data_IF_145534796669
#
_entry.id   IF_145534796669
#
_cell.length_a   1.000
_cell.length_b   1.000
_cell.length_c   1.000
_cell.angle_alpha   90.00
_cell.angle_beta   90.00
_cell.angle_gamma   90.00
#
_symmetry.space_group_name_H-M   'P 1'
#
loop_
_entity.id
_entity.type
_entity.pdbx_description
1 polymer ?
#
# COMPACT_ATOMS: atom_id res chain seq x y z
N UNK A 1 -17.50 6.47 -10.61
CA UNK A 1 -17.00 6.93 -9.14
C UNK A 1 -16.26 8.46 -9.91
N UNK A 2 -16.19 9.29 -8.84
CA UNK A 2 -16.34 10.44 -8.92
C UNK A 2 -14.43 10.04 -8.65
N UNK A 3 -13.73 11.30 -9.30
CA UNK A 3 -12.59 11.46 -9.07
C UNK A 3 -11.50 11.78 -7.75
N UNK A 4 -12.26 12.96 -6.90
CA UNK A 4 -12.16 13.18 -5.66
C UNK A 4 -11.85 12.01 -4.86
N UNK A 5 -13.07 10.84 -4.88
CA UNK A 5 -13.02 9.65 -4.27
C UNK A 5 -11.89 8.58 -3.90
N UNK A 6 -11.77 8.60 -5.36
CA UNK A 6 -10.24 8.12 -5.79
C UNK A 6 -9.24 8.34 -5.37
N UNK A 7 -8.86 10.25 -5.27
CA UNK A 7 -7.67 10.28 -4.59
C UNK A 7 -8.00 10.49 -3.23
N UNK A 8 -9.13 10.82 -2.29
CA UNK A 8 -8.68 10.61 -0.74
C UNK A 8 -9.03 8.64 -0.21
N UNK A 9 -9.53 7.96 -1.13
CA UNK A 9 -8.62 6.42 -1.01
C UNK A 9 -7.61 6.42 -1.14
N UNK A 10 -6.45 7.04 -2.10
CA UNK A 10 -5.32 6.88 -2.52
C UNK A 10 -4.42 7.50 -1.25
N UNK A 11 -5.30 8.45 -0.43
CA UNK A 11 -4.15 9.18 0.49
C UNK A 11 -4.52 8.31 1.90
N UNK A 12 -5.50 7.69 2.10
CA UNK A 12 -5.95 6.87 3.42
C UNK A 12 -4.90 5.77 3.29
N UNK A 13 -4.84 5.44 2.13
CA UNK A 13 -4.01 3.95 1.76
C UNK A 13 -2.32 4.52 2.13
N UNK A 14 -2.02 5.80 1.64
CA UNK A 14 -0.40 6.10 1.88
C UNK A 14 -0.60 6.39 3.39
N UNK A 15 -1.41 7.22 4.24
CA UNK A 15 -1.48 7.05 5.11
C UNK A 15 -1.18 5.93 6.49
N UNK A 16 -1.96 5.06 5.81
CA UNK A 16 -1.44 3.57 6.43
C UNK A 16 -0.63 2.82 6.35
N UNK A 17 0.52 2.95 5.55
CA UNK A 17 1.41 2.39 4.71
C UNK A 17 2.49 2.91 5.13
N UNK A 18 2.97 4.45 5.63
CA UNK A 18 3.50 5.02 6.40
C UNK A 18 3.81 5.28 7.98
N UNK A 19 2.15 4.33 7.94
CA UNK A 19 1.86 3.67 9.89
C UNK A 19 2.57 2.79 10.19
N UNK A 20 2.23 1.60 8.69
CA UNK A 20 2.71 0.22 8.89
C UNK A 20 4.37 0.52 8.68
N UNK A 21 4.97 1.59 7.88
CA UNK A 21 6.45 1.33 7.63
C UNK A 21 7.27 2.05 9.11
N UNK A 22 5.80 2.38 10.20
CA UNK A 22 7.13 2.74 11.79
C UNK A 22 6.67 1.86 12.44
N UNK A 23 6.11 0.77 12.48
CA UNK A 23 5.52 -0.05 13.02
C UNK A 23 7.02 -1.23 13.03
N UNK A 24 7.91 -1.46 14.03
CA UNK A 24 9.21 -2.46 14.46
C UNK A 24 8.83 -3.70 13.71
N UNK A 25 9.81 -4.25 12.62
CA UNK A 25 10.12 -4.94 11.97
C UNK A 25 9.33 -6.04 12.34
N UNK A 26 10.20 -6.43 14.04
CA UNK A 26 9.56 -7.69 14.48
C UNK A 26 7.95 -8.39 14.46
N UNK A 27 7.24 -6.89 14.18
CA UNK A 27 5.62 -6.77 14.65
C UNK A 27 4.94 -7.82 13.32
N UNK A 28 3.85 -8.84 13.85
CA UNK A 28 3.46 -9.20 12.51
C UNK A 28 2.68 -8.20 11.47
N UNK A 29 1.83 -7.15 11.64
CA UNK A 29 1.44 -6.43 10.92
C UNK A 29 2.41 -6.29 9.48
N UNK A 30 3.47 -6.18 9.88
CA UNK A 30 4.98 -5.80 8.13
C UNK A 30 4.86 -6.88 7.58
N UNK A 31 5.25 -7.91 8.47
CA UNK A 31 5.81 -9.77 8.26
C UNK A 31 4.67 -9.93 7.40
N UNK A 32 3.11 -9.86 7.34
CA UNK A 32 1.64 -9.92 6.53
C UNK A 32 2.09 -8.98 5.57
N UNK A 33 2.22 -7.70 5.88
CA UNK A 33 2.22 -6.83 4.71
C UNK A 33 3.48 -7.78 3.86
N UNK A 34 4.61 -8.16 4.43
CA UNK A 34 5.83 -8.30 2.98
C UNK A 34 5.69 -9.73 2.55
N UNK A 35 4.65 -10.55 3.60
CA UNK A 35 4.58 -12.11 3.07
C UNK A 35 3.48 -11.77 1.22
N UNK A 36 4.28 -12.47 0.51
CA UNK A 36 3.62 -12.57 -0.60
C UNK A 36 3.33 -14.17 -0.82
N UNK A 37 1.37 -14.34 -0.88
CA UNK A 37 1.50 -15.56 -1.23
C UNK A 37 1.76 -16.72 -2.32
N UNK A 38 2.12 -17.31 -2.44
CA UNK A 38 2.77 -18.40 -3.38
C UNK A 38 1.65 -19.08 -4.51
N UNK A 39 1.80 -18.88 -5.64
CA UNK A 39 1.40 -19.16 -6.61
C UNK A 39 0.11 -18.37 -7.72
N UNK A 40 -1.28 -18.91 -8.19
CA UNK A 40 -1.89 -17.95 -9.24
C UNK A 40 -2.94 -17.06 -7.88
N UNK A 41 -3.57 -16.12 -8.38
CA UNK A 41 -4.79 -15.51 -7.45
C UNK A 41 -5.72 -16.85 -8.49
N UNK A 42 -6.92 -16.48 -7.31
CA UNK A 42 -8.23 -17.02 -7.47
C UNK A 42 -9.33 -16.66 -8.62
N UNK A 43 -9.45 -17.05 -9.56
CA UNK A 43 -10.14 -16.52 -10.78
C UNK A 43 -11.23 -15.55 -9.83
N UNK A 44 -11.80 -14.56 -10.91
CA UNK A 44 -12.45 -13.09 -10.37
C UNK A 44 -11.88 -12.71 -9.72
N UNK A 45 -10.66 -12.70 -8.50
CA UNK A 45 -10.31 -12.09 -8.06
C UNK A 45 -9.37 -10.98 -8.67
N UNK A 46 -9.96 -9.62 -8.70
CA UNK A 46 -8.74 -8.15 -9.21
C UNK A 46 -7.68 -8.44 -9.41
N UNK A 47 -7.13 -8.60 -10.31
CA UNK A 47 -5.81 -8.16 -10.65
C UNK A 47 -4.51 -7.32 -9.90
N UNK A 48 -5.43 -6.14 -9.55
CA UNK A 48 -4.60 -5.07 -8.74
C UNK A 48 -4.87 -5.27 -7.33
N UNK A 49 -3.27 -5.79 -7.10
CA UNK A 49 -2.94 -5.75 -5.21
C UNK A 49 -3.11 -4.09 -5.05
N UNK A 50 -3.30 -3.89 -3.23
CA UNK A 50 -3.58 -3.00 -2.68
C UNK A 50 -1.92 -2.28 -2.43
N UNK A 51 -0.82 -3.11 -2.91
CA UNK A 51 0.88 -3.07 -2.86
C UNK A 51 1.02 -2.31 -4.49
N UNK A 52 0.25 -2.83 -5.37
CA UNK A 52 0.26 -1.90 -6.79
C UNK A 52 -0.19 -0.61 -6.48
N UNK A 53 -1.39 -0.58 -5.88
CA UNK A 53 -2.34 1.10 -5.35
C UNK A 53 -1.00 2.21 -5.07
N UNK A 54 -0.72 1.43 -3.61
CA UNK A 54 0.42 2.14 -2.93
C UNK A 54 1.51 2.46 -3.70
N UNK A 55 2.13 1.63 -4.52
CA UNK A 55 3.51 1.72 -5.52
C UNK A 55 2.89 2.92 -6.59
N UNK A 56 2.03 2.79 -7.15
CA UNK A 56 1.39 3.70 -8.27
C UNK A 56 1.56 5.04 -7.68
N UNK A 57 1.08 5.24 -6.39
CA UNK A 57 0.41 6.61 -5.93
C UNK A 57 2.27 7.42 -5.05
N UNK A 58 3.13 6.48 -4.58
CA UNK A 58 4.13 6.78 -4.61
C UNK A 58 4.63 7.21 -5.18
N UNK A 59 4.76 6.71 -6.53
CA UNK A 59 5.45 7.21 -7.82
C UNK A 59 5.18 8.60 -8.09
N UNK A 60 3.50 8.48 -8.27
CA UNK A 60 2.57 9.69 -8.67
C UNK A 60 2.81 10.98 -7.79
N UNK A 61 3.41 10.93 -6.87
CA UNK A 61 3.95 12.20 -5.71
C UNK A 61 5.32 12.36 -5.47
N UNK A 62 5.89 10.98 -6.38
CA UNK A 62 7.22 11.61 -6.17
C UNK A 62 8.22 11.05 -4.74
N UNK A 63 7.30 9.87 -4.20
CA UNK A 63 7.60 9.49 -2.46
C UNK A 63 8.15 8.39 -2.80
N UNK A 64 9.51 8.51 -1.89
CA UNK A 64 10.65 7.37 -1.38
C UNK A 64 9.90 6.83 -0.21
N UNK A 65 10.53 5.64 -0.10
CA UNK A 65 10.08 4.99 1.23
C UNK A 65 10.20 4.98 2.46
N UNK A 66 11.41 5.97 2.83
CA UNK A 66 11.67 7.08 3.87
C UNK A 66 10.81 7.82 4.15
N UNK A 67 10.48 8.78 3.06
CA UNK A 67 9.53 10.14 3.03
C UNK A 67 7.80 9.22 3.21
N UNK A 68 7.42 8.19 3.07
CA UNK A 68 6.24 7.83 3.06
C UNK A 68 6.11 6.84 4.58
N UNK A 69 7.50 7.26 5.43
CA UNK A 69 7.08 6.89 6.77
C UNK A 69 7.00 7.64 7.83
N UNK A 70 7.51 9.17 7.01
CA UNK A 70 7.64 10.30 7.99
C UNK A 70 5.88 10.65 7.95
N UNK A 71 4.91 10.38 6.56
CA UNK A 71 3.42 10.44 6.48
C UNK A 71 2.37 9.89 7.61
#
# INVERSE_FOLDING_TARGET
>A
MSAKKVLETNYKQLKWYGRLRRTKEERMPLKVWEWTPVGRNKRGRPRKKWRGNIGMEMRRRGLTISIASEM
#
